data_IF_213375409572
#
_entry.id   IF_213375409572
#
_cell.length_a   1.000
_cell.length_b   1.000
_cell.length_c   1.000
_cell.angle_alpha   90.00
_cell.angle_beta   90.00
_cell.angle_gamma   90.00
#
_symmetry.space_group_name_H-M   'P 1'
#
loop_
_entity.id
_entity.type
_entity.pdbx_description
1 polymer ?
#
# COMPACT_ATOMS: atom_id res chain seq x y z
N UNK A 1 31.02 -4.63 -1.72
CA UNK A 1 29.68 -4.94 -1.12
C UNK A 1 29.50 -3.71 0.20
N UNK A 2 29.25 -2.67 -0.60
CA UNK A 2 28.48 -1.30 0.50
C UNK A 2 27.98 -2.54 1.95
N UNK A 3 27.88 -2.56 2.98
CA UNK A 3 27.09 -2.91 4.08
C UNK A 3 26.15 -2.24 3.72
N UNK A 4 24.63 -3.04 3.28
CA UNK A 4 23.41 -2.29 3.81
C UNK A 4 23.02 -1.51 5.19
N UNK A 5 23.52 -0.40 5.30
CA UNK A 5 22.98 -0.14 6.48
C UNK A 5 21.48 -0.17 7.16
N UNK A 6 20.99 -1.07 8.08
CA UNK A 6 19.62 -1.19 8.29
C UNK A 6 19.26 -0.03 9.03
N UNK A 7 17.92 0.62 8.49
CA UNK A 7 17.42 2.23 9.15
C UNK A 7 17.16 2.36 10.46
N UNK A 8 16.93 3.39 11.25
CA UNK A 8 16.94 3.26 12.38
C UNK A 8 14.98 3.15 12.34
N UNK A 9 14.73 2.08 13.73
CA UNK A 9 13.34 1.70 13.57
C UNK A 9 12.51 2.91 13.42
N UNK A 10 12.46 4.22 13.28
CA UNK A 10 11.47 5.14 14.02
C UNK A 10 11.68 5.85 12.21
N UNK A 11 12.72 5.99 11.63
CA UNK A 11 12.71 5.64 10.08
C UNK A 11 11.97 4.54 9.11
N UNK A 12 12.40 4.06 9.57
CA UNK A 12 11.96 2.40 8.81
C UNK A 12 9.79 2.66 9.13
N UNK A 13 9.98 2.82 10.00
CA UNK A 13 7.93 3.10 10.50
C UNK A 13 7.67 3.94 9.83
N UNK A 14 8.15 5.29 9.08
CA UNK A 14 7.90 6.65 9.27
C UNK A 14 7.63 6.17 7.33
N UNK A 15 8.76 5.88 6.93
CA UNK A 15 8.66 5.65 5.25
C UNK A 15 7.87 4.22 4.61
N UNK A 16 8.12 3.37 5.87
CA UNK A 16 7.10 2.05 5.29
C UNK A 16 5.45 2.66 5.96
N UNK A 17 5.40 3.43 6.59
CA UNK A 17 4.11 3.41 6.76
C UNK A 17 3.77 4.84 6.14
N UNK A 18 3.99 5.21 5.24
CA UNK A 18 4.17 6.82 3.91
C UNK A 18 3.75 5.42 2.72
N UNK A 19 4.51 4.78 3.01
CA UNK A 19 4.04 3.53 1.38
C UNK A 19 3.03 3.34 1.80
N UNK A 20 2.78 2.76 2.50
CA UNK A 20 1.53 1.81 2.87
C UNK A 20 0.49 2.33 2.85
N UNK A 21 0.36 3.47 3.42
CA UNK A 21 -0.94 4.66 3.22
C UNK A 21 -0.95 5.37 1.96
N UNK A 22 0.31 5.27 1.25
CA UNK A 22 0.21 5.80 -0.36
C UNK A 22 -0.65 4.67 -1.06
N UNK A 23 -0.10 3.41 -0.81
CA UNK A 23 -0.84 2.58 -1.39
C UNK A 23 -2.30 1.58 -1.43
N UNK A 24 -2.67 1.51 0.27
CA UNK A 24 -4.08 1.63 0.51
C UNK A 24 -4.80 2.68 0.36
N UNK A 25 -4.37 3.70 0.51
CA UNK A 25 -5.23 4.96 -0.50
C UNK A 25 -5.79 5.02 -1.61
N UNK A 26 -4.68 4.78 -2.53
CA UNK A 26 -5.18 4.41 -4.03
C UNK A 26 -5.63 3.07 -3.95
N UNK A 27 -5.64 1.84 -3.24
CA UNK A 27 -6.34 1.09 -3.78
C UNK A 27 -8.00 1.08 -3.02
N UNK A 28 -8.24 1.99 -2.36
CA UNK A 28 -9.72 2.31 -1.55
C UNK A 28 -10.24 3.43 -2.29
N UNK A 29 -9.24 4.26 -2.99
CA UNK A 29 -9.91 5.53 -3.73
C UNK A 29 -10.24 4.41 -5.41
N UNK A 30 -9.79 3.49 -5.80
CA UNK A 30 -10.02 2.81 -7.02
C UNK A 30 -11.36 1.58 -6.38
N UNK A 31 -11.56 1.29 -5.19
CA UNK A 31 -12.51 0.42 -4.86
C UNK A 31 -12.97 1.28 -3.71
N UNK A 32 -14.19 1.63 -3.65
CA UNK A 32 -15.05 2.36 -2.97
C UNK A 32 -15.41 1.18 -1.82
N UNK A 33 -14.25 0.94 -0.99
CA UNK A 33 -14.71 0.14 -0.13
C UNK A 33 -14.87 0.64 1.62
N UNK A 34 -13.76 1.49 1.34
CA UNK A 34 -13.10 2.12 2.49
C UNK A 34 -12.94 3.91 2.10
N UNK A 35 -13.42 4.81 2.99
CA UNK A 35 -13.27 5.99 2.97
C UNK A 35 -11.38 6.31 3.23
N UNK A 36 -11.48 7.32 2.11
CA UNK A 36 -9.75 7.44 1.75
C UNK A 36 -8.94 8.05 3.20
N UNK A 37 -9.79 8.68 3.99
CA UNK A 37 -8.90 8.63 5.62
C UNK A 37 -9.02 7.49 5.86
N UNK A 38 -9.92 6.75 6.28
CA UNK A 38 -9.61 5.36 7.38
C UNK A 38 -8.51 4.30 6.28
N UNK A 39 -8.22 4.55 4.86
CA UNK A 39 -7.49 3.46 4.49
C UNK A 39 -6.31 4.58 4.87
N UNK A 40 -5.77 5.58 4.85
CA UNK A 40 -4.58 6.49 4.88
C UNK A 40 -3.93 5.80 6.53
N UNK A 41 -5.13 6.11 7.71
CA UNK A 41 -4.79 6.05 9.09
C UNK A 41 -4.44 4.38 9.10
N UNK A 42 -5.57 3.46 8.86
CA UNK A 42 -4.69 1.76 8.36
C UNK A 42 -3.57 1.71 8.25
N UNK A 43 -2.99 2.19 7.00
CA UNK A 43 -1.95 2.01 6.25
C UNK A 43 -0.59 2.80 6.67
N UNK A 44 -0.75 4.04 6.98
CA UNK A 44 -0.06 4.55 8.00
C UNK A 44 0.66 3.57 9.38
N UNK A 45 -0.39 3.16 10.31
CA UNK A 45 -0.38 2.17 11.40
C UNK A 45 -0.18 0.86 11.29
N UNK A 46 -0.39 0.39 10.10
CA UNK A 46 0.40 -0.68 9.71
C UNK A 46 1.45 -0.72 8.95
N UNK A 47 1.83 -0.16 8.13
CA UNK A 47 3.02 0.23 7.59
C UNK A 47 4.14 0.44 8.62
N UNK A 48 3.41 0.94 9.59
CA UNK A 48 4.70 1.85 10.58
C UNK A 48 4.34 0.63 11.65
N UNK A 49 3.84 -0.06 12.12
CA UNK A 49 3.84 -1.18 13.32
C UNK A 49 4.33 -2.35 12.75
N UNK A 50 4.33 -2.82 11.48
CA UNK A 50 5.07 -4.02 10.64
C UNK A 50 6.50 -3.77 10.08
N UNK A 51 6.63 -2.33 10.24
CA UNK A 51 8.10 -1.75 9.99
C UNK A 51 8.95 -1.88 11.77
N UNK A 52 8.24 -1.99 12.38
CA UNK A 52 9.14 -2.04 14.06
C UNK A 52 9.10 -3.50 14.47
N UNK A 53 8.13 -4.66 14.16
CA UNK A 53 8.37 -5.38 14.23
C UNK A 53 10.34 -6.35 13.52
N UNK A 54 10.51 -6.97 14.99
CA UNK A 54 11.69 -7.56 14.82
C UNK A 54 12.08 -8.24 12.97
N UNK A 55 13.24 -8.25 12.78
CA UNK A 55 13.65 -8.35 11.44
C UNK A 55 14.07 -10.11 11.98
N UNK A 56 13.06 -11.08 12.64
CA UNK A 56 13.40 -12.53 12.64
C UNK A 56 12.98 -13.25 11.43
N UNK A 57 13.87 -14.47 11.21
CA UNK A 57 13.61 -14.76 9.67
C UNK A 57 12.04 -15.71 9.53
N UNK A 58 11.51 -15.96 10.21
CA UNK A 58 10.33 -17.10 10.67
C UNK A 58 9.37 -16.21 10.69
N UNK A 59 9.12 -14.96 11.13
CA UNK A 59 8.20 -13.86 11.47
C UNK A 59 7.39 -13.52 10.07
N UNK A 60 8.03 -13.45 9.15
CA UNK A 60 7.93 -12.78 7.74
C UNK A 60 6.66 -13.99 7.01
N UNK A 61 7.23 -15.04 6.93
CA UNK A 61 6.47 -16.25 6.49
C UNK A 61 5.40 -16.64 8.02
N UNK A 62 5.56 -16.58 8.61
CA UNK A 62 4.46 -16.79 9.94
C UNK A 62 3.35 -15.50 9.33
N UNK A 63 3.76 -14.33 9.12
CA UNK A 63 2.68 -13.49 8.99
C UNK A 63 1.65 -13.54 7.16
N UNK A 64 2.96 -13.97 6.59
CA UNK A 64 2.50 -14.45 5.05
C UNK A 64 1.20 -15.70 5.49
N UNK A 65 1.65 -17.12 6.24
CA UNK A 65 0.99 -17.79 6.53
C UNK A 65 -0.75 -17.52 7.33
N UNK A 66 -0.64 -16.43 8.17
CA UNK A 66 -1.89 -16.25 8.94
C UNK A 66 -2.44 -15.52 7.80
N UNK A 67 -2.17 -14.71 7.11
CA UNK A 67 -2.94 -13.88 6.02
C UNK A 67 -3.32 -15.13 4.82
N UNK A 68 -2.74 -15.85 4.19
CA UNK A 68 -3.58 -16.87 3.43
C UNK A 68 -4.17 -18.28 3.90
N UNK A 69 -3.77 -18.33 5.73
CA UNK A 69 -4.69 -18.80 6.80
C UNK A 69 -6.35 -18.32 6.55
N UNK A 70 -5.98 -17.15 7.27
CA UNK A 70 -7.42 -16.03 6.29
C UNK A 70 -8.31 -16.29 5.59
N UNK A 71 -7.62 -16.37 4.37
CA UNK A 71 -7.90 -16.27 3.02
C UNK A 71 -8.82 -17.84 2.84
N UNK A 72 -7.82 -18.45 3.41
CA UNK A 72 -8.55 -20.11 3.00
C UNK A 72 -9.76 -20.14 4.14
N UNK A 73 -9.63 -19.88 5.60
CA UNK A 73 -11.04 -20.00 6.29
C UNK A 73 -12.12 -18.94 5.60
N UNK A 74 -11.99 -17.67 5.47
CA UNK A 74 -12.64 -16.48 4.59
C UNK A 74 -13.33 -16.62 3.21
N UNK A 75 -12.90 -18.06 2.73
CA UNK A 75 -12.81 -18.59 1.08
C UNK A 75 -13.72 -17.69 0.46
N UNK A 76 -14.61 -18.02 1.19
CA UNK A 76 -16.16 -17.74 0.02
C UNK A 76 -16.31 -15.98 0.18
N UNK A 77 -16.33 -15.05 1.31
CA UNK A 77 -16.90 -13.79 1.22
C UNK A 77 -14.86 -13.62 1.00
N UNK A 78 -14.27 -13.70 0.57
CA UNK A 78 -13.09 -13.23 0.13
C UNK A 78 -12.86 -13.37 -1.61
N UNK A 79 -13.23 -14.25 -2.00
CA UNK A 79 -13.52 -15.00 -3.30
C UNK A 79 -14.55 -13.64 -3.81
N UNK A 80 -15.92 -13.77 -3.41
CA UNK A 80 -17.00 -12.76 -3.89
C UNK A 80 -16.15 -11.28 -3.66
N UNK A 81 -15.15 -11.19 -3.05
CA UNK A 81 -14.43 -9.86 -2.94
C UNK A 81 -13.55 -9.61 -3.72
N UNK A 82 -13.04 -10.50 -4.21
CA UNK A 82 -12.04 -10.60 -5.49
C UNK A 82 -12.95 -10.19 -6.81
N UNK A 83 -14.42 -11.05 -6.74
CA UNK A 83 -15.00 -10.44 -8.25
C UNK A 83 -15.52 -9.11 -8.33
N UNK A 84 -15.77 -8.63 -7.13
CA UNK A 84 -16.09 -7.27 -6.89
C UNK A 84 -15.03 -6.36 -7.58
N UNK A 85 -13.94 -6.69 -6.74
CA UNK A 85 -12.61 -5.72 -7.29
C UNK A 85 -12.51 -6.14 -9.45
N UNK A 86 -12.55 -7.12 -9.52
CA UNK A 86 -12.63 -7.52 -10.99
C UNK A 86 -13.78 -6.84 -11.69
N UNK A 87 -14.80 -6.88 -10.99
CA UNK A 87 -16.40 -5.68 -11.47
C UNK A 87 -15.85 -4.18 -11.42
N UNK A 88 -14.70 -3.77 -10.34
CA UNK A 88 -14.42 -2.42 -10.49
C UNK A 88 -14.01 -1.82 -11.64
N UNK A 89 -12.84 -3.00 -11.97
CA UNK A 89 -11.86 -3.00 -13.37
C UNK A 89 -12.55 -3.19 -14.24
N UNK A 90 -13.26 -3.98 -14.95
CA UNK A 90 -14.20 -3.96 -15.61
C UNK A 90 -15.30 -3.12 -16.13
N UNK A 91 -15.75 -2.59 -15.26
CA UNK A 91 -16.92 -1.45 -15.21
C UNK A 91 -15.58 -0.31 -16.25
N UNK A 92 -14.71 0.24 -15.44
CA UNK A 92 -13.91 0.80 -15.99
C UNK A 92 -13.15 0.76 -17.57
N UNK A 93 -13.37 -0.52 -17.81
CA UNK A 93 -12.74 -0.55 -19.05
C UNK A 93 -13.79 -0.39 -19.82
N UNK A 94 -15.17 -0.98 -19.38
CA UNK A 94 -16.34 -0.47 -20.15
C UNK A 94 -16.36 0.79 -20.82
N UNK A 95 -16.39 1.57 -19.69
CA UNK A 95 -16.22 2.93 -19.69
C UNK A 95 -15.19 3.70 -20.93
N UNK A 96 -13.58 3.10 -21.41
CA UNK A 96 -13.11 3.49 -21.76
C UNK A 96 -12.81 3.00 -23.48
N UNK A 97 -13.50 1.72 -23.20
CA UNK A 97 -13.06 0.37 -24.74
C UNK A 97 -14.65 0.44 -25.56
N UNK A 98 -16.01 1.31 -24.55
CA UNK A 98 -17.30 1.29 -25.31
C UNK A 98 -17.59 -0.32 -25.31
N UNK A 99 -16.94 -1.17 -25.21
CA UNK A 99 -17.24 -3.15 -25.31
C UNK A 99 -18.11 -3.30 -23.80
N UNK A 100 -19.54 -3.56 -23.61
CA UNK A 100 -19.95 -4.07 -22.66
C UNK A 100 -19.53 -5.30 -21.80
N UNK A 101 -18.72 -5.08 -20.48
CA UNK A 101 -18.61 -6.51 -19.71
C UNK A 101 -19.72 -6.63 -18.69
N UNK A 102 -20.09 -7.88 -18.63
CA UNK A 102 -21.00 -7.84 -17.71
C UNK A 102 -20.49 -8.03 -16.21
N UNK A 103 -21.17 -7.23 -15.33
CA UNK A 103 -20.78 -6.72 -14.03
C UNK A 103 -21.75 -7.00 -13.29
N UNK A 104 -21.49 -7.98 -11.99
CA UNK A 104 -22.83 -7.58 -10.84
C UNK A 104 -22.79 -6.21 -10.11
N UNK A 105 -23.88 -6.51 -9.41
CA UNK A 105 -23.68 -5.48 -8.27
C UNK A 105 -23.36 -5.46 -7.28
N UNK A 106 -22.65 -4.28 -6.90
CA UNK A 106 -21.31 -3.68 -6.07
C UNK A 106 -21.83 -4.03 -4.71
N UNK A 107 -21.62 -4.38 -3.72
CA UNK A 107 -21.34 -4.38 -1.97
C UNK A 107 -20.37 -4.37 -1.42
N UNK A 108 -20.58 -3.22 -0.88
CA UNK A 108 -19.35 -2.69 -0.21
C UNK A 108 -18.61 -3.54 0.97
N UNK A 109 -19.79 -4.37 1.77
CA UNK A 109 -19.00 -5.22 2.24
C UNK A 109 -18.55 -6.17 1.99
N UNK A 110 -18.76 -6.75 1.09
CA UNK A 110 -17.84 -8.09 0.09
C UNK A 110 -16.66 -7.71 -0.40
N UNK A 111 -16.45 -6.05 -0.76
CA UNK A 111 -15.21 -5.63 -0.81
C UNK A 111 -13.71 -5.73 0.22
N UNK A 112 -14.69 -5.43 1.33
CA UNK A 112 -13.79 -5.66 2.26
C UNK A 112 -13.17 -6.56 2.91
N UNK A 113 -13.66 -8.13 2.21
CA UNK A 113 -13.12 -9.33 2.99
C UNK A 113 -11.70 -9.67 1.91
N UNK A 114 -11.84 -8.95 0.82
CA UNK A 114 -10.54 -8.83 -0.04
C UNK A 114 -9.63 -7.93 0.09
N UNK A 115 -10.05 -6.79 0.20
CA UNK A 115 -9.30 -5.47 0.82
C UNK A 115 -8.53 -5.92 2.18
N UNK A 116 -8.92 -6.53 2.87
CA UNK A 116 -7.94 -7.29 4.41
C UNK A 116 -6.63 -7.56 4.09
N UNK A 117 -6.67 -8.51 3.25
CA UNK A 117 -5.38 -9.20 3.12
C UNK A 117 -4.93 -8.47 1.65
N UNK A 118 -4.95 -7.89 0.85
CA UNK A 118 -4.25 -7.28 0.05
C UNK A 118 -3.63 -5.84 1.23
N UNK A 119 -4.61 -5.12 1.54
CA UNK A 119 -3.77 -4.53 2.38
C UNK A 119 -2.80 -4.96 3.19
N UNK A 120 -3.17 -5.84 4.35
CA UNK A 120 -1.91 -6.37 4.91
C UNK A 120 -1.14 -6.62 4.39
N UNK A 121 -1.07 -7.35 3.15
CA UNK A 121 0.29 -8.10 1.93
C UNK A 121 0.93 -6.73 2.11
N UNK A 122 0.35 -6.13 1.77
CA UNK A 122 1.37 -4.29 0.93
C UNK A 122 1.79 -3.50 2.37
N UNK A 123 0.70 -3.60 3.24
CA UNK A 123 1.34 -2.47 4.07
C UNK A 123 2.55 -3.89 4.78
N UNK A 124 2.63 -4.97 4.81
CA UNK A 124 3.57 -5.93 5.01
C UNK A 124 4.75 -6.14 4.40
N UNK A 125 5.05 -6.07 2.92
CA UNK A 125 5.92 -5.74 2.00
C UNK A 125 6.50 -3.83 2.30
N UNK A 126 5.80 -3.32 1.95
CA UNK A 126 6.41 -1.62 2.29
C UNK A 126 6.78 -1.46 3.90
N UNK A 127 7.08 -2.11 4.75
CA UNK A 127 7.51 -2.18 6.65
C UNK A 127 8.82 -2.64 6.07
N UNK A 128 8.47 -3.93 5.58
CA UNK A 128 9.61 -5.43 5.54
C UNK A 128 10.73 -4.45 4.40
N UNK A 129 10.47 -4.08 3.14
CA UNK A 129 11.41 -2.94 2.42
C UNK A 129 12.21 -1.90 2.89
N UNK A 130 11.03 -1.13 3.87
CA UNK A 130 11.38 0.16 4.29
C UNK A 130 12.37 -0.10 5.75
N UNK A 131 12.45 -1.37 6.63
CA UNK A 131 13.54 -1.93 7.73
C UNK A 131 14.88 -2.18 6.58
N UNK A 132 14.68 -2.67 5.78
CA UNK A 132 15.81 -2.94 5.09
C UNK A 132 16.58 -2.25 4.20
N UNK A 133 16.21 -1.07 4.60
CA UNK A 133 16.46 0.11 3.47
C UNK A 133 16.41 0.08 2.16
N UNK A 134 15.66 -1.02 1.53
CA UNK A 134 15.06 -1.37 -0.24
C UNK A 134 13.88 -0.70 -0.67
N UNK A 135 14.52 0.02 -1.64
CA UNK A 135 13.87 0.95 -2.40
C UNK A 135 12.80 0.29 -3.40
N UNK A 136 12.57 -0.95 -3.12
CA UNK A 136 11.86 -1.91 -4.87
C UNK A 136 10.42 -1.88 -4.18
N UNK A 137 9.87 -2.00 -3.29
CA UNK A 137 8.41 -1.70 -3.01
C UNK A 137 8.48 0.20 -3.30
N UNK A 138 8.69 0.73 -3.30
CA UNK A 138 8.43 2.24 -3.77
C UNK A 138 8.54 2.30 -5.07
N UNK A 139 10.39 2.04 -5.76
CA UNK A 139 10.07 1.70 -7.11
C UNK A 139 8.90 1.05 -8.00
N UNK A 140 8.24 0.07 -7.50
CA UNK A 140 7.59 -0.62 -8.17
C UNK A 140 6.45 -0.36 -8.32
N UNK A 141 5.64 0.44 -7.21
CA UNK A 141 4.54 0.59 -7.16
C UNK A 141 4.45 2.50 -7.33
N UNK A 142 5.50 3.00 -7.47
CA UNK A 142 4.80 4.38 -7.87
C UNK A 142 5.40 4.73 -9.23
N UNK A 143 5.43 4.25 -9.97
CA UNK A 143 5.38 3.90 -11.56
C UNK A 143 4.50 3.47 -12.10
N UNK A 144 3.72 2.36 -11.47
CA UNK A 144 2.52 1.76 -11.14
C UNK A 144 1.59 2.22 -10.96
N UNK A 145 1.31 3.11 -9.92
CA UNK A 145 0.31 4.09 -8.82
C UNK A 145 0.24 5.38 -10.69
N UNK A 146 1.57 5.74 -10.63
CA UNK A 146 1.53 6.74 -11.76
C UNK A 146 0.69 6.33 -13.52
N UNK A 147 1.43 5.61 -13.55
CA UNK A 147 0.30 4.89 -14.90
C UNK A 147 -1.03 4.66 -14.56
N UNK A 148 -1.70 4.13 -13.42
CA UNK A 148 -3.02 4.07 -13.12
C UNK A 148 -3.78 5.82 -12.76
N UNK A 149 -3.07 6.35 -12.39
CA UNK A 149 -3.55 7.87 -12.47
C UNK A 149 -3.90 8.67 -14.05
N UNK A 150 -2.61 8.23 -14.44
CA UNK A 150 -2.43 8.96 -16.25
C UNK A 150 -3.74 8.21 -16.95
N UNK A 151 -4.08 6.82 -16.75
CA UNK A 151 -5.09 6.04 -17.22
C UNK A 151 -6.58 6.48 -16.31
N UNK A 152 -6.46 7.21 -15.62
CA UNK A 152 -7.82 7.39 -15.04
C UNK A 152 -8.36 6.77 -14.04
N UNK A 153 -7.84 6.04 -13.92
CA UNK A 153 -8.21 4.55 -12.93
C UNK A 153 -8.26 4.97 -11.21
N UNK A 154 -7.52 5.88 -10.82
CA UNK A 154 -7.42 6.18 -9.63
C UNK A 154 -7.83 8.13 -9.70
N UNK A 155 -8.73 7.96 -8.32
CA UNK A 155 -9.35 9.78 -8.94
C UNK A 155 -8.66 10.52 -8.36
N UNK A 156 -7.35 10.23 -7.36
CA UNK A 156 -6.49 11.48 -6.71
C UNK A 156 -4.98 10.67 -6.82
N UNK A 157 -4.33 12.04 -7.01
CA UNK A 157 -3.01 12.22 -7.02
C UNK A 157 -2.38 12.80 -5.51
N UNK A 158 -2.91 12.24 -4.32
CA UNK A 158 -2.84 12.34 -2.93
C UNK A 158 -1.77 10.88 -2.88
N UNK A 159 -2.11 10.00 -3.39
CA UNK A 159 -1.77 8.73 -3.65
C UNK A 159 -0.12 8.57 -4.04
N UNK A 160 -0.28 9.22 -5.08
CA UNK A 160 1.29 9.29 -5.28
C UNK A 160 2.15 10.18 -4.76
N UNK A 161 1.79 11.30 -3.92
CA UNK A 161 2.67 12.58 -3.37
C UNK A 161 3.12 11.73 -1.77
N UNK A 162 2.05 10.91 -1.72
CA UNK A 162 1.97 9.42 0.16
C UNK A 162 3.52 8.80 -0.32
N UNK A 163 3.53 8.23 -1.56
CA UNK A 163 4.51 7.28 -1.85
C UNK A 163 5.65 7.54 -2.49
N UNK A 164 5.55 9.16 -3.28
CA UNK A 164 7.02 9.61 -2.99
C UNK A 164 7.74 10.25 -1.94
N UNK A 165 6.96 10.89 -0.96
CA UNK A 165 7.25 11.35 0.44
C UNK A 165 8.01 10.01 0.97
N UNK A 166 7.18 9.02 0.92
CA UNK A 166 7.39 7.72 1.35
C UNK A 166 9.13 7.19 0.94
N UNK A 167 9.35 7.15 -0.46
CA UNK A 167 10.54 6.92 -0.97
C UNK A 167 11.59 8.05 -1.02
N UNK A 168 11.44 9.06 -0.90
CA UNK A 168 12.28 10.24 -0.51
C UNK A 168 12.46 10.02 0.38
N UNK A 169 12.05 10.06 1.56
CA UNK A 169 12.33 9.63 3.02
C UNK A 169 13.29 8.60 3.29
N UNK A 170 13.10 7.14 2.29
CA UNK A 170 13.64 6.40 2.42
C UNK A 170 15.42 6.58 1.99
N UNK A 171 14.99 7.73 0.71
CA UNK A 171 16.78 7.89 0.15
C UNK A 171 17.22 8.54 0.76
N UNK A 172 16.88 9.58 1.49
CA UNK A 172 17.08 10.58 2.68
C UNK A 172 18.16 9.90 3.90
N UNK A 173 17.64 8.80 4.19
CA UNK A 173 17.78 8.03 5.52
C UNK A 173 19.11 7.05 4.89
N UNK A 174 18.91 7.16 3.72
CA UNK A 174 19.97 5.86 3.22
C UNK A 174 21.52 6.97 3.14
N UNK A 175 21.01 7.81 2.81
CA UNK A 175 22.14 9.16 2.37
C UNK A 175 22.66 9.39 3.45
N UNK A 176 22.22 9.14 4.74
CA UNK A 176 22.73 10.05 5.76
C UNK A 176 22.54 11.36 6.40
N UNK A 177 21.15 11.95 5.63
CA UNK A 177 20.81 13.01 5.37
C UNK A 177 19.82 13.52 6.04
N UNK A 178 19.81 12.60 7.56
CA UNK A 178 18.16 12.23 7.83
C UNK A 178 17.70 13.63 8.40
N UNK A 179 18.07 14.41 8.88
CA UNK A 179 17.88 16.16 9.21
C UNK A 179 16.96 16.92 7.97
N UNK A 180 17.59 16.40 6.62
CA UNK A 180 16.51 16.99 5.86
C UNK A 180 15.90 16.34 5.16
N UNK A 181 16.01 14.33 5.39
CA UNK A 181 14.59 13.61 5.52
C UNK A 181 13.42 14.65 6.36
N UNK A 182 13.99 14.93 7.72
CA UNK A 182 12.65 14.87 8.29
C UNK A 182 12.33 16.46 7.91
N UNK A 183 12.65 17.23 7.60
CA UNK A 183 12.27 18.67 7.64
C UNK A 183 11.27 18.39 6.06
N UNK A 184 11.91 18.05 5.35
CA UNK A 184 11.01 17.56 3.80
C UNK A 184 9.39 16.58 4.23
N UNK A 185 9.66 15.79 5.59
CA UNK A 185 8.32 14.84 6.03
C UNK A 185 7.55 16.02 6.43
N UNK A 186 8.03 16.90 7.27
CA UNK A 186 7.05 17.66 7.85
C UNK A 186 6.60 18.86 7.35
N UNK A 187 7.22 19.54 6.03
CA UNK A 187 6.69 19.97 5.09
C UNK A 187 5.66 19.15 4.39
N UNK A 188 5.57 18.27 3.93
CA UNK A 188 4.75 17.29 3.34
C UNK A 188 3.43 16.86 4.20
N UNK A 189 3.32 16.77 5.44
CA UNK A 189 2.36 16.61 6.17
C UNK A 189 2.07 17.53 6.68
N UNK A 190 2.41 19.04 6.13
CA UNK A 190 1.78 20.50 6.84
C UNK A 190 0.84 20.77 5.24
N UNK A 191 1.10 20.51 3.95
CA UNK A 191 0.52 20.66 3.01
C UNK A 191 -0.53 19.46 2.88
#
# INVERSE_FOLDING_TARGET
>A
PAGRRALPPWAAALSGGLCAAGTLTLLAGSFPVLPAWAALLLGLLLGAGLALLPQRAWLTPALCGAAALFCLCAFVPVTAGLRQLADCVRRWLTARTGYIYFTSSFETRQGLWAFLPLGFLTALASGRCARRGSVWFAAVSLPLAAAGCAAGLFPSCWCLLLLACGLTALLLFRTDRGRTAALLLAGCLLL
#
